data_IF_299676581784
#
_entry.id   IF_299676581784
#
_cell.length_a   1.000
_cell.length_b   1.000
_cell.length_c   1.000
_cell.angle_alpha   90.00
_cell.angle_beta   90.00
_cell.angle_gamma   90.00
#
_symmetry.space_group_name_H-M   'P 1'
#
loop_
_entity.id
_entity.type
_entity.pdbx_description
1 polymer ?
#
# COMPACT_ATOMS: atom_id res chain seq x y z
N UNK A 1 8.35 5.26 3.04
CA UNK A 1 8.67 6.39 2.10
C UNK A 1 9.25 5.39 1.02
N UNK A 2 9.37 6.29 0.07
CA UNK A 2 10.17 5.57 -1.46
C UNK A 2 11.37 5.24 -0.77
N UNK A 3 11.48 4.04 -1.40
CA UNK A 3 13.29 3.89 -0.87
C UNK A 3 14.04 3.25 -1.96
N UNK A 4 13.33 2.28 -3.33
CA UNK A 4 13.87 2.14 -4.12
C UNK A 4 14.48 3.09 -5.38
N UNK A 5 15.61 3.35 -6.02
CA UNK A 5 16.05 3.76 -6.88
C UNK A 5 15.48 4.22 -7.83
N UNK A 6 14.27 3.38 -8.34
CA UNK A 6 13.12 3.12 -9.34
C UNK A 6 12.12 4.24 -9.04
N UNK A 7 11.79 4.39 -7.59
CA UNK A 7 10.66 5.05 -6.31
C UNK A 7 11.25 6.75 -6.20
N UNK A 8 12.38 6.67 -6.12
CA UNK A 8 13.33 8.44 -5.36
C UNK A 8 13.64 9.04 -6.60
N UNK A 9 13.58 8.53 -8.09
CA UNK A 9 14.04 8.88 -9.34
C UNK A 9 13.19 8.46 -10.19
N UNK A 10 12.58 9.30 -10.75
CA UNK A 10 11.20 9.76 -12.28
C UNK A 10 10.97 11.06 -12.87
N UNK A 11 10.11 11.18 -13.17
CA UNK A 11 9.21 12.25 -13.78
C UNK A 11 9.10 13.05 -12.46
N UNK A 12 8.46 12.07 -11.74
CA UNK A 12 8.05 12.92 -10.15
C UNK A 12 8.64 12.12 -9.21
N UNK A 13 10.07 12.56 -8.62
CA UNK A 13 10.68 11.48 -7.61
C UNK A 13 9.98 11.73 -6.44
N UNK A 14 10.35 10.71 -5.45
CA UNK A 14 9.91 10.26 -4.46
C UNK A 14 8.32 9.94 -4.25
N UNK A 15 7.67 9.08 -5.17
CA UNK A 15 6.23 8.66 -5.29
C UNK A 15 6.26 7.20 -5.71
N UNK A 16 5.40 6.61 -4.77
CA UNK A 16 4.41 5.24 -4.40
C UNK A 16 3.12 4.94 -4.62
N UNK A 17 2.29 4.90 -5.57
CA UNK A 17 0.63 5.16 -5.55
C UNK A 17 0.20 4.28 -6.31
N UNK A 18 -0.19 3.37 -5.31
CA UNK A 18 -0.71 1.46 -5.57
C UNK A 18 -2.10 2.06 -6.48
N UNK A 19 -2.54 1.56 -7.72
CA UNK A 19 -3.51 1.62 -8.23
C UNK A 19 -4.22 0.56 -8.44
N UNK A 20 -3.84 -0.79 -8.46
CA UNK A 20 -4.63 -1.82 -8.81
C UNK A 20 -3.96 -3.24 -8.00
N UNK A 21 -4.73 -4.19 -7.32
CA UNK A 21 -4.56 -5.20 -6.87
C UNK A 21 -5.39 -6.57 -7.24
N UNK A 22 -4.88 -7.63 -7.91
CA UNK A 22 -5.21 -8.81 -7.67
C UNK A 22 -4.93 -9.78 -6.41
N UNK A 23 -5.96 -10.22 -6.40
CA UNK A 23 -6.21 -11.01 -5.01
C UNK A 23 -6.50 -12.57 -5.33
N UNK A 24 -5.92 -13.50 -4.93
CA UNK A 24 -6.15 -14.93 -4.67
C UNK A 24 -6.67 -15.28 -3.17
N UNK A 25 -8.38 -15.52 -3.20
CA UNK A 25 -8.95 -15.81 -2.32
C UNK A 25 -8.70 -17.27 -1.53
N UNK A 26 -8.16 -17.85 -2.31
CA UNK A 26 -8.16 -19.60 -1.80
C UNK A 26 -6.60 -19.53 -1.11
N UNK A 27 -5.70 -18.73 -1.48
CA UNK A 27 -4.25 -18.60 -0.49
C UNK A 27 -4.21 -17.26 0.66
N UNK A 28 -4.82 -16.41 -0.03
CA UNK A 28 -4.86 -14.84 0.76
C UNK A 28 -3.59 -14.07 0.13
N UNK A 29 -2.99 -14.83 -1.22
CA UNK A 29 -2.26 -13.73 -1.77
C UNK A 29 -2.82 -12.30 -2.64
N UNK A 30 -1.95 -11.26 -2.13
CA UNK A 30 -2.11 -10.23 -3.13
C UNK A 30 -0.99 -9.74 -4.08
N UNK A 31 -1.10 -9.52 -4.81
CA UNK A 31 -0.56 -8.94 -6.18
C UNK A 31 -1.13 -7.51 -5.62
N UNK A 32 0.14 -5.93 -5.77
CA UNK A 32 -0.26 -5.00 -5.89
C UNK A 32 0.88 -4.31 -7.11
N UNK A 33 0.00 -3.52 -8.07
CA UNK A 33 0.51 -2.92 -8.97
C UNK A 33 0.24 -1.12 -8.53
N UNK A 34 1.66 -0.42 -8.34
CA UNK A 34 1.83 0.74 -7.62
C UNK A 34 3.00 1.07 -8.86
N UNK A 35 2.62 2.66 -9.25
CA UNK A 35 3.34 3.72 -9.60
C UNK A 35 4.26 4.44 -9.28
N UNK A 36 5.80 3.84 -9.72
CA UNK A 36 7.19 4.38 -9.22
C UNK A 36 7.69 5.38 -10.02
N UNK A 37 7.62 6.70 -9.06
CA UNK A 37 8.19 7.98 -9.44
C UNK A 37 7.79 8.91 -11.15
N UNK A 38 6.01 8.56 -11.41
CA UNK A 38 5.40 8.63 -12.39
C UNK A 38 6.24 7.73 -13.52
N UNK A 39 7.11 7.37 -13.52
CA UNK A 39 7.76 6.56 -14.28
C UNK A 39 7.88 5.31 -14.68
N UNK A 40 7.65 4.23 -13.76
CA UNK A 40 7.43 3.00 -13.83
C UNK A 40 6.56 2.61 -13.49
N UNK A 41 6.35 1.13 -13.94
CA UNK A 41 5.05 0.32 -12.65
C UNK A 41 5.49 -0.76 -11.80
N UNK A 42 5.71 -0.53 -10.26
CA UNK A 42 6.42 -1.85 -9.83
C UNK A 42 5.18 -2.55 -9.29
N UNK A 43 5.37 -3.76 -8.63
CA UNK A 43 4.82 -5.23 -8.26
C UNK A 43 5.23 -5.50 -6.97
N UNK A 44 4.73 -5.40 -6.07
CA UNK A 44 5.21 -6.21 -4.70
C UNK A 44 4.16 -7.30 -4.05
N UNK A 45 3.97 -8.03 -3.29
CA UNK A 45 3.37 -9.68 -2.97
C UNK A 45 3.15 -9.05 -1.81
N UNK A 46 2.13 -9.33 -0.85
CA UNK A 46 1.61 -9.60 0.08
C UNK A 46 0.55 -10.78 0.43
N UNK A 47 0.26 -10.98 2.03
CA UNK A 47 -0.94 -11.72 2.13
C UNK A 47 -2.29 -10.72 3.07
N UNK A 48 -3.38 -11.47 2.84
CA UNK A 48 -4.46 -10.43 3.11
C UNK A 48 -4.71 -10.74 5.05
N UNK A 49 -4.30 -11.36 5.45
CA UNK A 49 -4.24 -11.88 7.21
C UNK A 49 -2.60 -11.09 7.40
N UNK A 50 -1.36 -10.94 6.68
CA UNK A 50 -0.83 -9.80 7.51
C UNK A 50 -1.08 -8.58 7.69
N UNK A 51 -1.53 -8.08 6.20
CA UNK A 51 -2.01 -6.84 6.30
C UNK A 51 -2.92 -6.58 7.22
N UNK A 52 -3.89 -7.22 7.20
CA UNK A 52 -5.28 -7.04 8.84
C UNK A 52 -4.68 -6.97 10.06
N UNK A 53 -3.61 -8.35 10.57
CA UNK A 53 -3.04 -8.28 11.79
C UNK A 53 -2.31 -6.96 11.45
N UNK A 54 -1.39 -6.30 10.87
CA UNK A 54 -0.70 -5.79 11.27
C UNK A 54 -1.51 -4.23 11.02
N UNK A 55 -2.85 -3.82 10.45
CA UNK A 55 -3.84 -2.83 10.45
C UNK A 55 -4.32 -2.36 12.06
N UNK A 56 -4.36 -4.06 12.65
CA UNK A 56 -5.34 -3.88 13.80
C UNK A 56 -4.24 -3.74 14.86
N UNK A 57 -3.06 -3.66 15.11
CA UNK A 57 -1.89 -3.68 15.53
C UNK A 57 -1.54 -2.09 15.50
N UNK A 58 -1.56 -1.92 14.77
CA UNK A 58 -0.68 -0.21 14.27
C UNK A 58 -2.22 0.47 13.82
N UNK A 59 -3.50 0.55 14.13
CA UNK A 59 -4.09 1.69 14.32
C UNK A 59 -4.12 2.86 15.08
N UNK A 60 -4.09 3.62 14.73
CA UNK A 60 -3.88 5.01 15.46
C UNK A 60 -5.44 5.56 14.64
N UNK A 61 -6.32 5.83 15.98
CA UNK A 61 -7.32 7.15 15.85
C UNK A 61 -6.80 8.91 15.85
N UNK A 62 -7.19 9.07 14.81
CA UNK A 62 -7.30 10.96 14.71
C UNK A 62 -8.05 11.21 15.28
N UNK A 63 -7.85 12.66 16.57
CA UNK A 63 -9.06 13.11 16.85
C UNK A 63 -10.33 13.45 16.05
N UNK A 64 -11.33 13.19 16.24
CA UNK A 64 -12.07 13.25 15.68
C UNK A 64 -12.74 11.48 14.83
N UNK A 65 -12.17 10.90 14.90
CA UNK A 65 -12.19 9.64 14.60
C UNK A 65 -14.08 8.65 14.88
N UNK A 66 -13.70 9.40 16.10
CA UNK A 66 -14.87 8.66 17.19
C UNK A 66 -16.25 9.56 16.98
N UNK A 67 -16.45 10.37 16.72
CA UNK A 67 -17.81 11.39 16.54
C UNK A 67 -18.13 11.08 15.50
N UNK A 68 -17.87 9.96 14.46
CA UNK A 68 -18.78 9.80 13.11
C UNK A 68 -18.93 7.99 13.33
N UNK A 69 -18.59 7.51 14.59
CA UNK A 69 -19.17 6.16 15.21
C UNK A 69 -20.47 6.41 16.33
N UNK A 70 -20.79 6.90 16.70
CA UNK A 70 -21.94 7.39 17.78
C UNK A 70 -23.13 7.40 16.92
#
# INVERSE_FOLDING_TARGET
TPEEPYETAGFVPNVVFPCATLHDADTGRIAVYYGAADTYTGIVFCKVDEIIEYMKQDSDLAWGDDISLR
#
